data_IF_510091770483
#
_entry.id   IF_510091770483
#
_cell.length_a   1.000
_cell.length_b   1.000
_cell.length_c   1.000
_cell.angle_alpha   90.00
_cell.angle_beta   90.00
_cell.angle_gamma   90.00
#
_symmetry.space_group_name_H-M   'P 1'
#
loop_
_entity.id
_entity.type
_entity.pdbx_description
1 polymer ?
#
# COMPACT_ATOMS: atom_id res chain seq x y z
N UNK A 1 15.93 41.05 57.79
CA UNK A 1 16.53 39.62 57.65
C UNK A 1 15.23 38.89 57.11
N UNK A 2 15.84 38.35 55.78
CA UNK A 2 15.77 38.39 54.73
C UNK A 2 14.70 37.86 54.21
N UNK A 3 14.12 38.08 52.83
CA UNK A 3 14.06 38.32 51.16
C UNK A 3 14.64 36.88 50.94
N UNK A 4 13.94 36.11 50.08
CA UNK A 4 14.47 35.30 48.84
C UNK A 4 13.55 35.15 47.62
N UNK A 5 14.16 35.63 46.45
CA UNK A 5 13.42 35.79 45.16
C UNK A 5 12.84 34.70 44.63
N UNK A 6 12.20 34.71 43.45
CA UNK A 6 12.29 33.69 42.50
C UNK A 6 13.87 33.96 41.73
N UNK A 7 14.50 32.63 41.43
CA UNK A 7 15.34 32.44 40.36
C UNK A 7 14.94 32.27 39.05
N UNK A 8 14.99 32.75 37.90
CA UNK A 8 14.88 33.14 36.70
C UNK A 8 15.97 31.85 36.00
N UNK A 9 16.16 31.06 35.57
CA UNK A 9 17.24 30.08 34.49
C UNK A 9 16.58 30.65 33.48
N UNK A 10 17.66 31.10 32.80
CA UNK A 10 17.69 31.86 31.53
C UNK A 10 18.28 30.61 30.67
N UNK A 11 17.92 29.53 29.95
CA UNK A 11 18.20 28.78 29.10
C UNK A 11 18.12 29.06 27.83
N UNK A 12 19.61 30.04 26.93
CA UNK A 12 19.82 30.15 25.89
C UNK A 12 19.78 28.86 24.88
N UNK A 13 19.57 28.38 23.92
CA UNK A 13 19.52 27.40 23.21
C UNK A 13 19.89 28.13 21.51
N UNK A 14 20.95 27.48 21.37
CA UNK A 14 21.17 28.55 19.90
C UNK A 14 20.27 28.08 18.84
N UNK A 15 20.07 28.78 17.95
CA UNK A 15 19.27 28.92 16.63
C UNK A 15 20.93 28.15 15.81
N UNK A 16 20.24 26.84 15.13
CA UNK A 16 20.90 26.18 14.19
C UNK A 16 20.00 26.68 12.70
N UNK A 17 21.28 26.57 11.80
CA UNK A 17 20.42 27.50 10.72
C UNK A 17 20.32 26.31 9.87
N UNK A 18 18.93 27.11 9.15
CA UNK A 18 17.42 25.57 7.99
C UNK A 18 18.54 25.51 7.13
N UNK A 19 18.79 24.32 6.75
CA UNK A 19 18.89 23.85 5.14
C UNK A 19 18.49 24.62 3.82
N UNK A 20 19.16 24.84 2.98
CA UNK A 20 18.73 25.53 1.85
C UNK A 20 17.78 24.67 0.88
N UNK A 21 16.39 25.44 0.53
CA UNK A 21 15.56 24.87 -0.41
C UNK A 21 16.14 24.55 -1.77
N UNK A 22 15.72 23.45 -2.05
CA UNK A 22 15.71 23.11 -3.49
C UNK A 22 15.28 23.84 -4.59
N UNK A 23 15.75 23.70 -5.82
CA UNK A 23 15.75 24.52 -6.92
C UNK A 23 14.11 23.93 -7.60
N UNK A 24 12.85 24.87 -7.80
CA UNK A 24 12.20 24.80 -8.92
C UNK A 24 12.61 24.67 -10.19
N UNK A 25 12.14 23.72 -10.71
CA UNK A 25 12.00 23.18 -12.21
C UNK A 25 10.62 23.37 -12.71
N UNK A 26 11.05 24.69 -13.80
CA UNK A 26 9.91 25.01 -14.64
C UNK A 26 9.52 24.24 -15.60
N UNK A 27 8.37 23.15 -16.14
CA UNK A 27 8.63 22.16 -16.98
C UNK A 27 7.40 23.12 -17.56
N UNK A 28 7.77 23.27 -18.87
CA UNK A 28 6.96 24.40 -20.38
C UNK A 28 6.17 22.67 -20.63
N UNK A 29 5.04 22.77 -20.58
CA UNK A 29 4.05 21.62 -21.34
C UNK A 29 4.44 22.23 -23.16
N UNK A 30 4.40 21.62 -24.21
CA UNK A 30 4.40 21.60 -25.46
C UNK A 30 2.92 21.17 -25.78
N UNK A 31 2.58 22.43 -26.70
CA UNK A 31 0.55 22.09 -26.99
C UNK A 31 0.87 21.34 -28.02
N UNK A 32 -0.17 20.40 -28.48
CA UNK A 32 -1.03 19.47 -28.75
C UNK A 32 -1.31 19.90 -30.54
N UNK A 33 -0.36 19.46 -31.53
CA UNK A 33 -0.45 19.45 -32.87
C UNK A 33 -1.18 18.06 -33.28
N UNK A 34 -2.21 18.06 -34.24
CA UNK A 34 -3.16 17.08 -34.87
C UNK A 34 -2.38 16.02 -35.69
N UNK A 35 -2.57 15.00 -35.39
CA UNK A 35 -1.46 14.01 -36.55
C UNK A 35 -2.20 13.51 -37.62
N UNK A 36 -2.09 13.75 -38.76
CA UNK A 36 -2.75 13.20 -40.10
C UNK A 36 -2.24 11.81 -40.34
N UNK A 37 -3.79 10.76 -40.58
CA UNK A 37 -3.47 9.32 -41.53
C UNK A 37 -2.42 9.45 -42.09
N UNK A 38 -1.50 8.42 -42.25
CA UNK A 38 -0.97 7.71 -43.43
C UNK A 38 -0.77 6.30 -43.17
N UNK A 39 -0.82 5.52 -43.72
CA UNK A 39 -0.61 4.03 -43.55
C UNK A 39 0.35 3.31 -43.15
N UNK A 40 0.89 2.01 -42.63
CA UNK A 40 2.45 1.97 -42.12
C UNK A 40 3.12 0.79 -43.41
N UNK A 41 4.61 0.75 -43.76
CA UNK A 41 5.01 0.42 -43.96
C UNK A 41 5.67 -0.92 -43.51
N UNK A 42 4.96 -2.32 -44.12
CA UNK A 42 5.29 -3.86 -43.77
C UNK A 42 7.12 -4.03 -43.49
N UNK A 43 7.22 -4.09 -42.12
CA UNK A 43 8.68 -4.44 -42.11
C UNK A 43 8.94 -5.43 -42.10
N UNK A 44 10.13 -6.18 -42.43
CA UNK A 44 10.87 -7.41 -42.94
C UNK A 44 11.59 -8.17 -41.68
N UNK A 45 10.99 -9.38 -41.86
CA UNK A 45 11.18 -10.33 -40.66
C UNK A 45 13.03 -10.35 -41.01
N UNK A 46 13.87 -10.19 -40.22
CA UNK A 46 15.70 -11.34 -40.39
C UNK A 46 15.76 -12.76 -39.53
N UNK A 47 16.01 -13.03 -40.33
CA UNK A 47 16.04 -14.56 -39.46
C UNK A 47 17.65 -14.65 -38.89
N UNK A 48 17.46 -15.86 -37.89
CA UNK A 48 18.52 -16.76 -37.31
C UNK A 48 19.44 -15.73 -36.40
N UNK A 49 18.90 -15.23 -34.92
CA UNK A 49 20.00 -15.08 -33.58
C UNK A 49 20.04 -16.59 -33.13
N UNK A 50 22.04 -17.05 -33.26
CA UNK A 50 22.17 -17.92 -33.49
C UNK A 50 22.94 -18.13 -31.67
N UNK A 51 22.23 -18.56 -30.84
CA UNK A 51 23.33 -18.33 -29.50
C UNK A 51 24.34 -19.74 -29.34
N UNK A 52 25.78 -18.66 -29.64
CA UNK A 52 26.60 -19.85 -29.73
C UNK A 52 27.11 -20.23 -28.23
N UNK A 53 27.31 -21.28 -27.81
CA UNK A 53 27.57 -21.93 -26.33
C UNK A 53 29.08 -22.43 -26.76
N UNK A 54 30.23 -21.18 -25.77
CA UNK A 54 31.71 -21.18 -26.25
C UNK A 54 32.01 -22.51 -25.27
N UNK A 55 32.23 -23.26 -25.79
CA UNK A 55 32.94 -25.06 -24.44
C UNK A 55 34.44 -24.48 -25.41
N UNK A 56 35.22 -24.02 -24.77
CA UNK A 56 36.50 -24.29 -24.93
C UNK A 56 37.26 -25.46 -25.32
N UNK A 57 37.78 -25.36 -26.47
CA UNK A 57 38.66 -26.31 -26.78
C UNK A 57 39.95 -26.61 -26.41
N UNK A 58 40.55 -27.58 -25.19
CA UNK A 58 42.00 -27.48 -24.59
C UNK A 58 42.18 -28.63 -25.39
N UNK A 59 43.41 -28.97 -26.19
CA UNK A 59 43.60 -30.33 -27.07
C UNK A 59 44.86 -31.03 -25.80
N UNK A 60 44.93 -32.26 -25.55
CA UNK A 60 46.07 -32.63 -25.40
C UNK A 60 45.92 -34.25 -25.77
N UNK A 61 46.26 -34.83 -26.71
CA UNK A 61 46.66 -35.97 -26.79
C UNK A 61 47.21 -36.88 -26.33
N UNK A 62 46.46 -38.04 -26.73
CA UNK A 62 46.91 -39.68 -25.60
C UNK A 62 46.49 -40.87 -25.88
N UNK A 63 46.76 -41.36 -26.91
CA UNK A 63 46.50 -42.78 -26.80
C UNK A 63 45.23 -43.80 -26.98
N UNK A 64 45.06 -44.51 -28.23
CA UNK A 64 44.49 -45.43 -28.26
C UNK A 64 44.49 -46.48 -27.51
N UNK A 65 43.89 -47.23 -26.87
CA UNK A 65 44.28 -49.13 -26.80
C UNK A 65 43.02 -49.72 -25.62
N UNK A 66 42.29 -50.47 -26.49
CA UNK A 66 41.84 -51.32 -26.35
C UNK A 66 40.36 -51.49 -25.76
N UNK A 67 39.27 -52.59 -26.50
CA UNK A 67 38.38 -53.12 -25.56
C UNK A 67 38.99 -53.99 -24.99
N UNK A 68 37.67 -54.11 -23.95
CA UNK A 68 37.46 -55.66 -22.73
C UNK A 68 36.69 -55.26 -21.94
N UNK A 69 35.60 -55.61 -20.96
CA UNK A 69 34.33 -56.19 -21.64
C UNK A 69 33.43 -56.27 -20.18
N UNK A 70 32.43 -57.24 -20.26
CA UNK A 70 31.12 -57.33 -19.67
C UNK A 70 31.60 -57.65 -18.77
N UNK A 71 31.07 -56.27 -17.52
CA UNK A 71 31.42 -56.55 -15.76
C UNK A 71 30.11 -55.60 -15.11
N UNK A 72 29.63 -56.10 -14.10
CA UNK A 72 28.58 -55.41 -13.77
C UNK A 72 28.80 -53.92 -12.75
N UNK A 73 28.03 -53.76 -12.20
CA UNK A 73 27.67 -52.71 -11.01
C UNK A 73 28.33 -51.49 -11.86
N UNK A 74 27.24 -50.59 -12.25
CA UNK A 74 26.54 -48.85 -12.16
C UNK A 74 25.82 -48.86 -10.57
N UNK A 75 26.68 -48.13 -9.61
CA UNK A 75 26.05 -47.68 -8.78
C UNK A 75 24.94 -46.44 -9.22
N UNK A 76 23.77 -46.96 -9.32
CA UNK A 76 22.55 -46.20 -9.39
C UNK A 76 21.70 -46.03 -7.95
N UNK A 77 21.98 -44.97 -7.54
CA UNK A 77 20.80 -44.97 -6.29
C UNK A 77 21.02 -43.68 -5.36
N UNK A 78 21.59 -42.34 -5.12
CA UNK A 78 21.61 -41.72 -4.63
C UNK A 78 20.31 -41.06 -5.04
N UNK A 79 19.68 -40.53 -4.22
CA UNK A 79 18.54 -40.19 -4.61
C UNK A 79 18.86 -38.88 -4.09
N UNK A 80 18.48 -37.94 -5.29
CA UNK A 80 19.20 -36.47 -5.49
C UNK A 80 18.01 -35.76 -4.49
N UNK A 81 18.52 -35.40 -3.36
CA UNK A 81 17.82 -34.61 -2.28
C UNK A 81 17.88 -33.14 -2.41
N UNK A 82 17.38 -32.07 -3.09
CA UNK A 82 17.74 -30.81 -3.35
C UNK A 82 17.80 -30.21 -2.01
N UNK A 83 19.41 -29.55 -2.09
CA UNK A 83 19.33 -28.20 -0.76
C UNK A 83 18.29 -27.69 -0.83
N UNK A 84 18.06 -27.31 0.75
CA UNK A 84 16.85 -26.31 0.70
C UNK A 84 16.78 -24.83 0.34
N UNK A 85 18.10 -24.34 -0.11
CA UNK A 85 17.98 -23.66 -1.00
C UNK A 85 17.73 -23.36 -2.44
N UNK A 86 17.89 -24.66 -2.91
CA UNK A 86 17.36 -25.06 -4.52
C UNK A 86 15.77 -25.45 -4.49
N UNK A 87 15.32 -26.04 -3.30
CA UNK A 87 13.94 -26.58 -3.16
C UNK A 87 13.04 -24.90 -2.69
N UNK A 88 13.56 -23.81 -2.16
CA UNK A 88 12.84 -22.68 -1.45
C UNK A 88 12.45 -21.66 -3.41
N UNK A 89 14.02 -21.93 -4.23
CA UNK A 89 13.70 -21.50 -5.42
C UNK A 89 13.02 -22.16 -6.40
N UNK A 90 12.58 -23.59 -6.38
CA UNK A 90 11.35 -23.60 -7.14
C UNK A 90 10.40 -23.68 -6.43
N UNK A 91 10.03 -23.39 -5.37
CA UNK A 91 9.05 -23.00 -4.66
C UNK A 91 8.18 -21.58 -5.11
N UNK A 92 8.86 -20.86 -5.21
CA UNK A 92 9.19 -19.19 -5.38
C UNK A 92 8.85 -19.50 -6.92
N UNK A 93 10.00 -20.07 -7.99
CA UNK A 93 9.46 -19.99 -9.31
C UNK A 93 7.71 -20.68 -9.26
N UNK A 94 7.61 -21.25 -8.84
CA UNK A 94 6.27 -21.86 -9.38
C UNK A 94 4.82 -20.96 -8.60
N UNK A 95 5.14 -20.40 -7.71
CA UNK A 95 4.22 -19.55 -7.56
C UNK A 95 4.16 -18.20 -8.16
N UNK A 96 5.79 -17.41 -8.66
CA UNK A 96 5.24 -17.03 -9.40
C UNK A 96 4.51 -17.33 -10.58
N UNK A 97 5.08 -18.24 -11.06
CA UNK A 97 4.07 -18.90 -12.44
C UNK A 97 2.73 -18.91 -12.02
N UNK A 98 2.10 -19.17 -11.29
CA UNK A 98 0.80 -19.46 -10.48
C UNK A 98 0.11 -17.84 -10.33
N UNK A 99 1.08 -17.29 -9.75
CA UNK A 99 1.02 -15.31 -10.22
C UNK A 99 0.11 -14.60 -11.50
N UNK A 100 1.10 -15.38 -12.61
CA UNK A 100 1.14 -14.71 -14.07
C UNK A 100 0.19 -15.39 -14.21
N UNK A 101 -0.18 -16.80 -14.02
CA UNK A 101 -1.21 -17.54 -15.08
C UNK A 101 -3.07 -17.12 -14.07
N UNK A 102 -2.97 -16.54 -13.27
CA UNK A 102 -4.40 -16.19 -12.72
C UNK A 102 -4.20 -14.76 -12.75
N UNK A 103 -3.29 -14.08 -13.43
CA UNK A 103 -3.55 -12.36 -14.31
C UNK A 103 -5.27 -12.71 -14.55
N UNK A 104 -5.52 -11.25 -14.75
CA UNK A 104 -7.03 -11.28 -15.20
C UNK A 104 -8.14 -12.00 -14.96
N UNK A 105 -8.11 -13.22 -13.75
CA UNK A 105 -9.18 -14.15 -13.12
C UNK A 105 -9.13 -14.01 -11.81
N UNK A 106 -10.25 -14.53 -11.20
CA UNK A 106 -10.96 -14.93 -9.91
C UNK A 106 -9.58 -15.18 -9.04
N UNK A 107 -8.69 -16.51 -9.13
CA UNK A 107 -7.68 -16.81 -8.53
C UNK A 107 -6.48 -15.97 -8.14
N UNK A 108 -6.22 -14.36 -8.84
CA UNK A 108 -5.76 -14.04 -8.55
C UNK A 108 -5.16 -13.58 -7.19
N UNK A 109 -5.71 -12.68 -6.20
CA UNK A 109 -5.97 -12.70 -4.88
C UNK A 109 -5.08 -13.87 -4.15
N UNK A 110 -5.78 -15.05 -4.41
CA UNK A 110 -5.06 -16.30 -3.69
C UNK A 110 -3.40 -16.51 -4.08
N UNK A 111 -3.52 -16.42 -5.50
CA UNK A 111 -2.00 -16.45 -5.57
C UNK A 111 -1.02 -15.44 -5.63
N UNK A 112 -1.62 -14.09 -5.13
CA UNK A 112 -0.37 -13.24 -4.19
C UNK A 112 -0.96 -13.59 -3.21
N UNK A 113 -1.05 -14.25 -2.30
CA UNK A 113 -1.29 -14.74 -0.81
C UNK A 113 -0.24 -16.07 -0.83
N UNK A 114 -0.66 -16.53 -1.85
CA UNK A 114 0.41 -17.68 -2.11
C UNK A 114 1.99 -17.68 -2.69
N UNK A 115 2.35 -16.15 -2.66
CA UNK A 115 3.64 -15.60 -2.84
C UNK A 115 4.44 -14.89 -1.88
N UNK A 116 3.07 -14.10 -1.49
CA UNK A 116 3.65 -13.48 -0.10
C UNK A 116 4.55 -14.57 1.10
N UNK A 117 3.28 -15.64 1.36
CA UNK A 117 3.18 -16.27 2.70
C UNK A 117 4.34 -17.01 2.44
N UNK A 118 5.49 -17.87 1.48
CA UNK A 118 6.99 -17.64 1.19
C UNK A 118 7.85 -17.09 1.79
N UNK A 119 7.89 -15.73 1.56
CA UNK A 119 8.60 -14.48 2.45
C UNK A 119 8.10 -14.57 3.86
N UNK A 120 6.76 -14.16 4.18
CA UNK A 120 6.51 -13.98 5.57
C UNK A 120 5.38 -14.66 5.65
N UNK A 121 4.63 -15.10 7.16
CA UNK A 121 3.22 -15.69 7.69
C UNK A 121 2.60 -14.42 7.80
N UNK A 122 1.47 -14.53 7.37
CA UNK A 122 0.18 -13.60 7.73
C UNK A 122 -1.23 -14.24 7.83
N UNK A 123 -2.08 -13.77 8.76
CA UNK A 123 -3.20 -14.02 8.58
C UNK A 123 -4.50 -13.98 7.96
N UNK A 124 -4.17 -12.53 7.66
CA UNK A 124 -5.45 -12.17 6.63
C UNK A 124 -4.60 -11.29 5.63
N UNK A 125 -5.47 -11.13 4.60
CA UNK A 125 -4.89 -10.25 3.52
C UNK A 125 -6.15 -9.56 2.80
N UNK A 126 -5.71 -8.32 2.05
CA UNK A 126 -6.58 -7.88 1.11
C UNK A 126 -5.71 -7.15 0.11
N UNK A 127 -6.30 -6.82 -0.99
CA UNK A 127 -6.08 -5.96 -1.74
C UNK A 127 -7.07 -4.97 -2.51
N UNK A 128 -6.97 -3.35 -2.89
CA UNK A 128 -7.66 -2.46 -2.88
C UNK A 128 -7.07 -1.45 -3.89
N UNK A 129 -8.05 -1.39 -4.87
CA UNK A 129 -7.07 0.17 -5.61
C UNK A 129 -8.75 1.33 -5.25
N UNK A 130 -7.40 2.24 -4.94
CA UNK A 130 -7.48 3.70 -4.36
C UNK A 130 -7.37 4.82 -5.62
N UNK A 131 -8.81 5.50 -5.83
CA UNK A 131 -8.59 6.94 -6.47
C UNK A 131 -8.99 8.08 -5.73
N UNK A 132 -8.57 9.09 -5.74
CA UNK A 132 -9.01 10.49 -5.29
C UNK A 132 -10.44 10.75 -5.39
N UNK A 133 -10.65 10.45 -7.05
CA UNK A 133 -12.30 10.75 -7.00
C UNK A 133 -13.51 9.60 -7.52
N UNK A 134 -12.90 8.18 -7.26
CA UNK A 134 -13.64 7.34 -7.59
C UNK A 134 -13.79 6.42 -6.27
N UNK A 135 -14.90 6.02 -6.13
CA UNK A 135 -14.64 4.80 -4.99
C UNK A 135 -14.13 3.62 -5.10
N UNK A 136 -13.52 2.64 -3.99
CA UNK A 136 -12.37 1.63 -3.94
C UNK A 136 -13.45 0.79 -4.93
N UNK A 137 -11.64 0.01 -5.13
CA UNK A 137 -12.53 -1.25 -6.15
C UNK A 137 -11.53 -2.53 -5.46
N UNK A 138 -12.07 -3.65 -5.27
CA UNK A 138 -11.76 -4.67 -4.55
C UNK A 138 -11.26 -5.48 -5.18
N UNK A 139 -9.29 -6.09 -5.20
CA UNK A 139 -9.31 -6.86 -6.46
C UNK A 139 -8.54 -7.90 -5.46
N UNK A 140 -8.71 -7.85 -3.98
CA UNK A 140 -9.00 -9.52 -3.33
C UNK A 140 -9.38 -9.22 -1.78
N UNK A 141 -10.08 -10.02 -1.67
CA UNK A 141 -10.42 -10.44 -0.09
C UNK A 141 -9.99 -11.54 0.23
N UNK A 142 -9.13 -11.58 0.92
CA UNK A 142 -8.19 -12.46 2.04
C UNK A 142 -8.71 -12.21 3.49
N UNK A 143 -9.68 -11.85 3.54
CA UNK A 143 -9.86 -11.56 5.37
C UNK A 143 -10.85 -12.88 5.87
N UNK A 144 -9.95 -13.17 6.85
CA UNK A 144 -10.58 -14.09 7.77
C UNK A 144 -12.13 -14.44 7.96
N UNK A 145 -12.45 -15.65 8.67
CA UNK A 145 -13.76 -15.73 9.00
C UNK A 145 -14.23 -14.71 10.57
N UNK A 146 -12.60 -14.35 10.57
CA UNK A 146 -13.31 -13.43 11.99
C UNK A 146 -13.62 -12.07 12.12
N UNK A 147 -13.22 -11.11 10.83
CA UNK A 147 -13.41 -10.13 10.25
C UNK A 147 -15.11 -10.06 10.03
N UNK A 148 -15.98 -8.75 10.84
CA UNK A 148 -17.18 -8.92 10.49
C UNK A 148 -17.21 -8.34 9.10
N UNK A 149 -18.02 -8.97 8.00
CA UNK A 149 -18.64 -8.16 7.20
C UNK A 149 -19.01 -6.99 6.72
N UNK A 150 -19.70 -6.71 8.24
CA UNK A 150 -20.40 -5.24 8.23
C UNK A 150 -19.32 -4.16 8.59
N UNK A 151 -18.21 -4.65 8.80
CA UNK A 151 -17.12 -3.94 9.25
C UNK A 151 -16.57 -3.05 7.77
N UNK A 152 -16.58 -5.16 7.10
CA UNK A 152 -15.69 -4.26 5.45
C UNK A 152 -16.28 -3.72 4.56
N UNK A 153 -18.33 -3.59 4.97
CA UNK A 153 -18.90 -2.89 4.29
C UNK A 153 -19.35 -1.35 4.25
N UNK A 154 -18.94 -0.73 5.86
CA UNK A 154 -18.73 0.17 6.04
C UNK A 154 -17.28 0.89 5.73
N UNK A 155 -16.32 0.41 5.79
CA UNK A 155 -15.30 0.24 4.91
C UNK A 155 -15.25 0.57 3.45
N UNK A 156 -15.84 0.09 3.07
CA UNK A 156 -15.81 0.22 1.52
C UNK A 156 -17.08 1.88 1.33
N UNK A 157 -18.04 1.80 2.04
CA UNK A 157 -18.70 2.72 1.83
C UNK A 157 -17.99 4.68 2.36
N UNK A 158 -16.94 4.09 3.12
CA UNK A 158 -16.24 5.77 3.26
C UNK A 158 -15.26 5.36 4.71
N UNK A 159 -15.32 4.53 5.30
CA UNK A 159 -14.25 4.66 6.28
C UNK A 159 -13.14 4.54 5.89
N UNK A 160 -12.73 3.74 4.28
CA UNK A 160 -11.43 3.80 3.82
C UNK A 160 -10.89 5.40 3.75
N UNK A 161 -11.50 6.60 3.77
CA UNK A 161 -10.79 7.57 3.83
C UNK A 161 -10.08 7.91 4.76
N UNK A 162 -10.40 7.47 5.79
CA UNK A 162 -9.58 7.51 6.93
C UNK A 162 -8.43 6.57 7.01
N UNK A 163 -7.86 5.44 6.61
CA UNK A 163 -6.60 4.74 6.53
C UNK A 163 -5.71 5.66 5.79
N UNK A 164 -4.60 5.22 6.56
CA UNK A 164 -3.02 5.69 5.93
C UNK A 164 -2.71 5.12 4.62
N UNK A 165 -3.01 4.19 4.18
CA UNK A 165 -3.11 3.60 3.03
C UNK A 165 -3.47 3.93 1.85
N UNK A 166 -4.77 4.87 1.82
CA UNK A 166 -5.83 5.45 1.29
C UNK A 166 -5.04 6.86 0.83
N UNK A 167 -5.02 7.29 2.12
CA UNK A 167 -4.17 8.76 1.66
C UNK A 167 -2.76 8.69 1.59
N UNK A 168 -1.91 7.48 1.41
CA UNK A 168 -0.19 7.34 0.91
C UNK A 168 -0.97 7.21 -1.06
N UNK A 169 -1.47 6.34 -0.86
CA UNK A 169 -2.64 6.09 -2.63
C UNK A 169 -2.58 7.49 -3.24
N UNK A 170 -3.53 7.89 -2.80
CA UNK A 170 -4.00 9.46 -3.43
C UNK A 170 -2.95 10.90 -3.27
N UNK A 171 -2.21 10.41 -2.31
CA UNK A 171 -1.00 11.56 -2.38
C UNK A 171 0.31 11.58 -3.28
N UNK A 172 1.14 11.56 -2.97
CA UNK A 172 2.54 10.89 -3.78
C UNK A 172 2.93 9.90 -3.53
N UNK A 173 1.73 8.78 -4.30
CA UNK A 173 1.99 7.54 -3.99
C UNK A 173 3.29 6.87 -4.61
N UNK A 174 4.28 6.29 -3.40
CA UNK A 174 5.81 6.04 -3.14
C UNK A 174 5.81 4.22 -3.99
N UNK A 175 6.21 3.58 -4.92
CA UNK A 175 6.17 2.00 -5.23
C UNK A 175 6.85 1.60 -3.99
N UNK A 176 6.40 0.67 -3.30
CA UNK A 176 7.08 0.36 -1.90
C UNK A 176 6.36 -0.29 -1.23
N UNK A 177 7.01 -1.45 -0.56
CA UNK A 177 6.43 -2.02 0.60
C UNK A 177 6.45 -0.99 1.74
N UNK A 178 5.41 -0.69 2.45
CA UNK A 178 5.08 0.14 3.71
C UNK A 178 4.72 -0.41 4.70
N UNK A 179 4.91 -0.12 6.30
CA UNK A 179 4.56 -0.27 7.58
C UNK A 179 3.51 0.84 7.81
N UNK A 180 2.10 0.48 7.94
CA UNK A 180 0.88 1.56 8.58
C UNK A 180 1.41 2.53 9.44
N UNK A 181 2.57 2.00 10.11
CA UNK A 181 2.86 2.98 11.17
C UNK A 181 4.03 4.05 10.78
N UNK A 182 4.36 3.48 9.48
CA UNK A 182 5.55 4.81 8.83
C UNK A 182 4.85 6.04 7.58
N UNK A 183 3.01 5.59 7.49
CA UNK A 183 2.48 6.29 6.67
C UNK A 183 1.34 7.08 7.31
N UNK A 184 1.22 6.61 8.69
CA UNK A 184 0.17 6.93 9.81
C UNK A 184 0.37 8.69 10.11
N UNK A 185 -0.39 9.42 10.76
CA UNK A 185 -0.34 10.26 11.26
C UNK A 185 -0.02 10.68 12.22
N UNK A 186 0.68 12.19 12.78
CA UNK A 186 1.04 11.63 14.54
C UNK A 186 -0.15 11.48 15.56
N UNK A 187 -1.42 11.38 15.25
CA UNK A 187 -2.23 10.73 16.50
C UNK A 187 -3.09 9.85 15.92
N UNK A 188 -2.40 8.58 14.88
CA UNK A 188 -3.51 7.98 14.07
C UNK A 188 -4.08 6.58 15.51
N UNK A 189 -2.85 6.27 15.77
CA UNK A 189 -3.17 5.17 17.22
C UNK A 189 -3.91 5.85 18.59
N UNK A 190 -3.91 7.37 18.39
CA UNK A 190 -5.21 7.83 19.31
C UNK A 190 -6.56 7.97 18.93
N UNK A 191 -6.57 8.24 17.84
CA UNK A 191 -7.78 8.18 16.85
C UNK A 191 -8.71 7.42 16.64
N UNK A 192 -10.14 7.42 16.94
CA UNK A 192 -11.48 6.88 16.91
C UNK A 192 -10.68 5.40 15.94
N UNK A 193 -10.81 6.13 14.35
CA UNK A 193 -10.51 5.44 13.61
C UNK A 193 -9.81 3.89 14.00
N UNK A 194 -8.63 4.60 14.47
CA UNK A 194 -7.90 2.96 14.57
C UNK A 194 -8.39 2.02 15.61
N UNK A 195 -9.45 2.39 16.34
CA UNK A 195 -9.74 1.01 17.07
C UNK A 195 -11.23 0.68 16.84
N UNK A 196 -12.37 1.50 15.96
CA UNK A 196 -12.92 1.43 15.66
C UNK A 196 -13.76 -0.26 14.90
N UNK A 197 -14.11 -1.38 15.40
CA UNK A 197 -14.28 -2.63 15.09
C UNK A 197 -15.58 -2.54 14.26
N UNK A 198 -16.71 -1.63 14.17
CA UNK A 198 -17.34 -1.02 13.21
C UNK A 198 -17.03 -0.73 11.53
N UNK A 199 -15.71 -0.33 11.44
CA UNK A 199 -15.58 0.15 10.32
C UNK A 199 -14.10 -0.07 9.99
N UNK A 200 -12.84 -0.47 10.85
CA UNK A 200 -11.43 -0.92 10.42
C UNK A 200 -11.83 -2.16 10.66
N UNK A 201 -11.72 -2.91 9.34
CA UNK A 201 -11.55 -4.32 9.34
C UNK A 201 -10.44 -5.28 10.40
N UNK A 202 -9.60 -4.64 10.21
CA UNK A 202 -8.42 -4.58 10.96
C UNK A 202 -7.46 -3.54 12.57
N UNK A 203 -8.03 -4.35 13.28
CA UNK A 203 -8.44 -3.37 14.69
C UNK A 203 -7.38 -4.69 16.27
N UNK A 204 -6.89 -4.29 16.90
CA UNK A 204 -6.53 -4.51 17.93
C UNK A 204 -7.25 -4.17 18.88
N UNK A 205 -7.43 -4.89 20.14
CA UNK A 205 -8.82 -4.71 21.11
C UNK A 205 -8.01 -4.23 22.27
N UNK A 206 -6.78 -3.88 22.68
CA UNK A 206 -6.13 -2.82 23.32
C UNK A 206 -5.71 -2.40 23.14
N UNK A 207 -6.01 -1.19 23.80
CA UNK A 207 -5.05 0.43 23.43
C UNK A 207 -4.22 0.48 23.95
N UNK A 208 -3.09 0.72 22.82
CA UNK A 208 -1.63 0.58 23.08
C UNK A 208 -0.90 -0.65 22.17
N UNK A 209 -1.83 -1.54 21.80
CA UNK A 209 -0.92 -2.96 21.08
C UNK A 209 -1.45 -2.74 19.74
N UNK A 210 0.29 -2.28 18.85
CA UNK A 210 -0.29 -2.44 17.25
C UNK A 210 -1.06 -3.95 16.62
N UNK A 211 -2.20 -3.66 15.80
CA UNK A 211 -1.95 -4.53 14.82
C UNK A 211 -1.08 -4.16 13.86
N UNK A 212 -0.05 -5.18 13.46
CA UNK A 212 1.13 -4.97 12.47
C UNK A 212 0.65 -5.37 11.36
N UNK A 213 0.27 -3.95 10.02
CA UNK A 213 -0.41 -4.48 8.98
C UNK A 213 0.75 -3.79 7.61
N UNK A 214 1.33 -5.07 7.00
CA UNK A 214 2.24 -4.43 6.09
C UNK A 214 1.20 -3.89 4.45
N UNK A 215 1.79 -3.14 3.79
CA UNK A 215 1.01 -3.24 2.73
C UNK A 215 2.00 -2.24 1.34
N UNK A 216 1.91 -3.13 0.50
CA UNK A 216 2.46 -2.97 -1.14
C UNK A 216 1.60 -1.42 -1.87
N UNK A 217 2.08 -0.45 -1.68
CA UNK A 217 1.29 0.31 -2.89
C UNK A 217 2.08 0.51 -3.76
N UNK A 218 1.46 0.63 -4.85
CA UNK A 218 1.83 0.39 -6.32
C UNK A 218 0.96 1.41 -7.14
N UNK A 219 1.38 2.32 -8.02
CA UNK A 219 0.65 3.37 -8.38
C UNK A 219 0.31 2.32 -9.75
N UNK A 220 -1.23 2.62 -10.20
CA UNK A 220 -1.62 1.87 -11.45
C UNK A 220 -2.02 3.14 -12.30
N UNK A 221 -2.75 2.97 -13.36
CA UNK A 221 -2.84 3.43 -14.58
C UNK A 221 -4.65 4.37 -13.83
N UNK A 222 -5.16 4.85 -15.04
CA UNK A 222 -5.90 6.07 -15.04
C UNK A 222 -6.38 6.75 -13.25
N UNK A 223 -4.94 6.88 -12.55
CA UNK A 223 -5.40 7.77 -11.61
C UNK A 223 -5.49 7.01 -10.15
N UNK A 224 -5.50 5.62 -10.07
CA UNK A 224 -5.63 4.70 -9.29
C UNK A 224 -4.27 4.21 -8.80
N UNK A 225 -4.32 3.84 -7.49
CA UNK A 225 -3.28 3.38 -6.78
C UNK A 225 -3.54 1.93 -6.24
N UNK A 226 -3.06 0.87 -5.96
CA UNK A 226 -3.14 -0.42 -5.35
C UNK A 226 -2.44 -0.36 -4.13
N UNK A 227 -3.18 -0.54 -3.29
CA UNK A 227 -2.61 -0.98 -1.69
C UNK A 227 -2.94 -2.79 -1.83
N UNK A 228 -1.71 -4.20 -1.39
CA UNK A 228 -2.09 -4.73 -0.93
C UNK A 228 -1.44 -5.19 0.29
N UNK A 229 -2.37 -6.02 1.13
CA UNK A 229 -2.48 -5.40 2.36
C UNK A 229 -1.51 -7.27 3.21
N UNK A 230 -1.04 -7.43 4.21
CA UNK A 230 -1.17 -8.30 5.12
C UNK A 230 -1.06 -7.74 6.50
N UNK A 231 -1.75 -8.73 7.15
CA UNK A 231 -2.01 -8.84 8.97
C UNK A 231 -1.83 -10.04 9.55
N UNK A 232 -1.33 -9.31 10.47
CA UNK A 232 -1.39 -10.85 11.70
C UNK A 232 -2.43 -10.08 12.20
N UNK A 233 -3.14 -11.58 13.35
CA UNK A 233 -4.17 -11.80 13.95
C UNK A 233 -3.53 -11.06 15.34
N UNK A 234 -4.79 -11.09 16.48
CA UNK A 234 -4.43 -10.66 17.73
C UNK A 234 -3.56 -11.38 18.14
N UNK A 235 -1.97 -10.41 18.99
CA UNK A 235 -1.39 -11.07 19.83
C UNK A 235 -0.48 -11.95 18.55
N UNK A 236 -0.39 -12.09 17.48
CA UNK A 236 0.28 -12.34 16.84
C UNK A 236 2.12 -11.60 17.08
N UNK A 237 2.93 -12.22 16.74
CA UNK A 237 4.17 -11.46 16.56
C UNK A 237 4.83 -10.32 15.91
N UNK A 238 4.89 -9.32 15.58
CA UNK A 238 4.98 -7.91 14.59
C UNK A 238 6.30 -8.64 13.42
N UNK A 239 5.65 -8.18 12.40
CA UNK A 239 6.74 -8.97 11.48
C UNK A 239 7.91 -8.11 11.18
N UNK A 240 9.42 -8.97 11.75
CA UNK A 240 10.74 -8.83 11.78
C UNK A 240 10.95 -7.77 10.74
N UNK A 241 12.15 -7.24 11.37
CA UNK A 241 13.07 -6.66 9.60
C UNK A 241 13.73 -7.66 8.65
N UNK A 242 13.56 -9.36 9.18
CA UNK A 242 13.80 -10.15 7.84
C UNK A 242 12.49 -10.61 6.77
N UNK A 243 11.65 -10.57 7.99
CA UNK A 243 10.02 -10.57 7.46
C UNK A 243 9.45 -9.37 6.15
N UNK A 244 10.28 -8.17 7.17
CA UNK A 244 10.32 -7.26 6.12
C UNK A 244 11.04 -7.13 4.79
N UNK A 245 11.92 -7.53 5.27
CA UNK A 245 13.03 -7.34 3.92
C UNK A 245 12.66 -8.58 3.12
N UNK A 246 12.44 -9.50 3.18
CA UNK A 246 11.83 -10.52 2.53
C UNK A 246 10.66 -10.16 1.54
N UNK A 247 9.71 -9.66 1.95
CA UNK A 247 8.85 -9.49 1.26
C UNK A 247 8.68 -8.21 0.86
N UNK A 248 9.49 -7.06 0.93
CA UNK A 248 10.49 -6.11 0.17
C UNK A 248 10.98 -6.49 -0.90
N UNK A 249 11.81 -7.44 -1.13
CA UNK A 249 12.28 -8.27 -2.37
C UNK A 249 10.75 -8.84 -3.25
N UNK A 250 10.26 -8.92 -2.68
CA UNK A 250 9.13 -9.48 -3.34
C UNK A 250 8.43 -8.26 -4.51
N UNK A 251 8.22 -6.80 -4.15
CA UNK A 251 7.77 -5.67 -4.70
C UNK A 251 7.80 -5.83 -6.08
N UNK A 252 9.00 -5.87 -6.39
CA UNK A 252 8.84 -5.75 -8.55
C UNK A 252 8.01 -6.37 -8.75
N UNK A 253 7.65 -7.88 -8.37
CA UNK A 253 6.74 -9.21 -8.71
C UNK A 253 5.24 -8.72 -8.68
N UNK A 254 5.16 -8.17 -7.73
CA UNK A 254 3.66 -8.14 -6.86
C UNK A 254 3.45 -6.93 -7.49
N UNK A 255 4.24 -5.67 -8.23
CA UNK A 255 4.12 -4.59 -8.70
C UNK A 255 3.40 -4.71 -10.26
N UNK A 256 4.34 -5.68 -10.66
CA UNK A 256 4.18 -5.81 -12.04
C UNK A 256 2.99 -6.83 -12.70
N UNK A 257 3.32 -7.74 -11.35
CA UNK A 257 1.67 -8.71 -11.63
C UNK A 257 0.03 -7.77 -11.18
N UNK A 258 0.00 -7.17 -10.80
CA UNK A 258 -0.84 -6.31 -10.12
C UNK A 258 -1.04 -5.01 -11.29
N UNK A 259 -0.18 -4.38 -11.70
CA UNK A 259 -0.49 -3.34 -13.26
C UNK A 259 -1.04 -4.49 -14.11
N UNK A 260 -0.57 -5.53 -14.85
CA UNK A 260 -1.14 -6.30 -15.30
C UNK A 260 -2.47 -7.20 -15.19
N UNK A 261 -2.63 -7.25 -13.74
CA UNK A 261 -4.17 -7.80 -13.40
C UNK A 261 -5.44 -6.57 -13.88
N UNK A 262 -4.85 -5.57 -13.33
CA UNK A 262 -5.68 -3.87 -13.38
C UNK A 262 -6.24 -3.84 -14.51
N UNK A 263 -5.48 -4.11 -15.29
CA UNK A 263 -6.12 -3.63 -17.17
C UNK A 263 -6.91 -4.79 -17.66
N UNK A 264 -7.40 -5.65 -16.78
CA UNK A 264 -8.38 -6.38 -16.63
C UNK A 264 -9.70 -6.11 -15.66
N UNK A 265 -9.51 -5.62 -14.79
CA UNK A 265 -10.37 -5.13 -14.07
C UNK A 265 -10.83 -4.17 -14.38
N UNK A 266 -10.26 -2.88 -14.66
CA UNK A 266 -10.59 -1.58 -15.38
C UNK A 266 -11.11 -2.22 -16.61
N UNK A 267 -10.95 -2.80 -17.51
CA UNK A 267 -12.56 -3.42 -18.81
C UNK A 267 -13.55 -4.54 -17.88
N UNK A 268 -13.65 -4.58 -16.71
CA UNK A 268 -14.89 -5.02 -16.20
C UNK A 268 -15.51 -3.96 -15.21
N UNK A 269 -14.67 -2.69 -14.46
CA UNK A 269 -15.08 -2.02 -14.33
C UNK A 269 -16.09 -0.88 -15.04
N UNK A 270 -15.05 -0.76 -15.99
CA UNK A 270 -15.99 0.19 -17.16
C UNK A 270 -17.10 0.39 -17.51
N UNK A 271 -17.12 -1.48 -17.38
CA UNK A 271 -18.47 -1.90 -18.25
C UNK A 271 -19.59 -2.12 -16.41
N UNK A 272 -19.19 -1.91 -15.49
CA UNK A 272 -20.09 -1.93 -14.48
C UNK A 272 -20.59 -0.77 -14.17
N UNK A 273 -20.35 0.57 -14.72
CA UNK A 273 -20.13 1.71 -14.20
C UNK A 273 -21.34 2.30 -12.44
N UNK A 274 -20.75 1.80 -11.76
CA UNK A 274 -21.48 1.53 -10.65
C UNK A 274 -21.46 2.58 -9.50
N UNK A 275 -22.41 4.10 -9.40
CA UNK A 275 -23.39 4.00 -8.60
C UNK A 275 -22.46 4.55 -7.01
N UNK A 276 -21.46 4.47 -6.79
CA UNK A 276 -20.73 4.72 -5.29
C UNK A 276 -20.49 5.98 -5.37
N UNK A 277 -20.58 6.65 -4.34
CA UNK A 277 -20.37 7.98 -4.25
C UNK A 277 -18.42 8.59 -3.96
N UNK A 278 -18.67 9.15 -5.15
CA UNK A 278 -17.27 9.29 -4.63
C UNK A 278 -16.47 10.29 -3.07
N UNK A 279 -15.20 10.07 -2.93
CA UNK A 279 -14.73 10.02 -1.89
C UNK A 279 -14.63 11.98 -1.08
N UNK A 280 -15.18 12.64 -1.94
CA UNK A 280 -15.69 14.18 -1.69
C UNK A 280 -17.01 14.20 -1.46
N UNK A 281 -18.21 12.99 -2.18
CA UNK A 281 -19.47 13.14 -1.61
C UNK A 281 -19.83 12.49 -0.32
N UNK A 282 -19.00 11.58 -0.20
CA UNK A 282 -19.22 10.89 1.20
C UNK A 282 -18.70 12.04 1.99
N UNK A 283 -17.95 12.45 2.19
CA UNK A 283 -17.85 13.86 3.25
C UNK A 283 -18.89 14.52 3.11
N UNK A 284 -19.19 15.19 2.20
CA UNK A 284 -20.17 16.30 1.95
C UNK A 284 -21.61 15.58 2.62
N UNK A 285 -21.63 14.50 2.38
CA UNK A 285 -23.02 13.96 3.23
C UNK A 285 -22.96 13.95 4.83
N UNK A 286 -21.83 13.21 5.06
CA UNK A 286 -21.93 13.45 6.18
C UNK A 286 -21.92 14.84 7.24
N UNK A 287 -21.31 15.72 6.62
CA UNK A 287 -20.88 17.21 7.61
C UNK A 287 -21.90 17.93 6.81
N UNK A 288 -22.54 17.86 5.09
CA UNK A 288 -23.07 19.03 4.69
C UNK A 288 -22.35 20.28 4.14
N UNK A 289 -23.75 21.36 4.07
CA UNK A 289 -23.15 22.67 3.53
C UNK A 289 -22.65 23.49 5.33
N UNK A 290 -22.61 22.65 5.60
CA UNK A 290 -22.82 23.54 7.80
C UNK A 290 -21.35 23.98 7.53
N UNK A 291 -20.43 23.59 6.81
CA UNK A 291 -18.86 23.49 6.75
C UNK A 291 -18.35 24.24 5.34
N UNK A 292 -17.74 25.51 5.69
CA UNK A 292 -16.39 25.69 4.41
C UNK A 292 -15.89 24.96 4.27
N UNK A 293 -15.14 25.47 2.52
CA UNK A 293 -13.98 24.13 1.99
C UNK A 293 -12.97 24.23 3.42
N UNK A 294 -12.32 25.14 3.67
CA UNK A 294 -11.14 25.18 4.87
C UNK A 294 -11.57 24.13 5.77
N UNK A 295 -13.09 24.19 6.64
CA UNK A 295 -13.28 23.40 7.61
C UNK A 295 -13.37 21.90 7.08
N UNK A 296 -14.15 21.83 5.94
CA UNK A 296 -13.96 20.47 5.87
C UNK A 296 -12.18 20.02 5.65
N UNK A 297 -11.63 20.83 5.12
CA UNK A 297 -10.11 20.06 4.85
C UNK A 297 -9.78 19.83 6.49
N UNK A 298 -9.99 21.10 7.36
CA UNK A 298 -9.88 20.31 8.40
C UNK A 298 -10.21 19.23 9.57
N UNK A 299 -11.35 18.85 8.83
CA UNK A 299 -12.43 18.16 9.51
C UNK A 299 -11.58 16.27 9.18
N UNK A 300 -11.83 16.71 7.44
CA UNK A 300 -10.55 15.18 7.19
C UNK A 300 -9.79 15.08 7.98
N UNK A 301 -8.80 15.96 8.24
CA UNK A 301 -6.89 15.77 9.04
C UNK A 301 -7.65 14.91 10.19
N UNK A 302 -8.70 15.99 10.90
CA UNK A 302 -8.79 15.67 12.40
C UNK A 302 -9.40 13.83 12.62
N UNK A 303 -10.12 13.22 11.30
CA UNK A 303 -10.79 12.33 11.49
C UNK A 303 -9.24 11.26 11.18
N UNK A 304 -8.86 11.66 10.30
CA UNK A 304 -7.50 10.92 10.09
C UNK A 304 -6.48 10.82 10.89
N UNK A 305 -6.81 11.47 11.91
CA UNK A 305 -6.10 11.85 13.17
C UNK A 305 -4.44 12.38 13.36
N UNK A 306 -4.59 13.29 12.76
CA UNK A 306 -3.48 14.60 12.71
C UNK A 306 -3.53 15.50 13.65
N UNK A 307 -2.52 15.62 14.57
CA UNK A 307 -2.65 17.17 15.71
C UNK A 307 -2.84 18.00 15.19
N UNK A 308 -2.82 18.93 16.02
CA UNK A 308 -3.29 20.38 15.56
C UNK A 308 -1.80 21.25 15.11
N UNK A 309 -0.62 20.79 15.19
CA UNK A 309 0.71 20.64 15.19
C UNK A 309 0.59 20.31 13.38
N UNK A 310 0.26 19.32 13.08
CA UNK A 310 0.45 18.32 11.98
C UNK A 310 -0.74 19.07 10.84
N UNK A 311 -2.16 19.64 11.12
CA UNK A 311 -2.68 20.04 10.92
C UNK A 311 -2.50 21.77 10.08
N UNK A 312 -1.46 22.31 10.50
CA UNK A 312 -1.43 23.56 10.69
C UNK A 312 -0.09 23.49 9.33
N UNK A 313 0.86 22.22 10.53
CA UNK A 313 1.43 22.21 8.73
C UNK A 313 1.05 22.03 7.36
N UNK A 314 0.27 20.97 7.57
CA UNK A 314 -0.36 20.62 5.74
C UNK A 314 -1.12 21.64 5.33
N UNK A 315 -1.96 22.68 6.01
CA UNK A 315 -2.83 23.61 5.42
C UNK A 315 -1.46 25.02 5.27
N UNK A 316 -0.57 24.63 5.92
CA UNK A 316 0.54 26.18 6.15
C UNK A 316 -0.41 27.24 6.74
N UNK A 317 -1.03 26.98 8.17
CA UNK A 317 -1.04 27.94 8.77
C UNK A 317 -0.64 27.71 10.30
N UNK A 318 -1.58 28.96 11.23
CA UNK A 318 -0.69 28.48 12.41
C UNK A 318 -1.30 27.46 13.27
N UNK A 319 -0.72 26.81 14.39
CA UNK A 319 -1.73 25.87 15.52
C UNK A 319 -2.66 26.63 15.68
N UNK A 320 -2.71 27.95 16.73
CA UNK A 320 -3.76 28.49 16.90
C UNK A 320 -4.71 28.62 15.94
N UNK A 321 -4.38 29.23 15.13
CA UNK A 321 -5.66 28.84 13.60
C UNK A 321 -6.41 27.33 13.79
N UNK A 322 -5.74 26.68 13.66
CA UNK A 322 -6.22 25.49 13.83
C UNK A 322 -7.35 25.30 14.78
N UNK A 323 -6.99 25.58 16.06
CA UNK A 323 -7.84 25.62 17.59
C UNK A 323 -8.79 26.22 16.99
N UNK A 324 -8.82 27.43 16.15
CA UNK A 324 -9.99 28.60 16.16
C UNK A 324 -10.86 27.48 14.95
N UNK A 325 -10.69 26.97 14.49
CA UNK A 325 -11.07 26.09 13.32
C UNK A 325 -12.06 24.78 13.65
N UNK A 326 -11.27 24.07 14.59
CA UNK A 326 -12.11 23.17 15.35
C UNK A 326 -12.91 23.39 16.36
N UNK A 327 -12.77 24.35 17.50
CA UNK A 327 -14.18 25.46 18.32
C UNK A 327 -14.93 25.60 16.71
N UNK A 328 -14.64 26.39 15.72
CA UNK A 328 -15.96 26.61 15.25
C UNK A 328 -16.43 25.49 13.99
N UNK A 329 -15.72 24.38 14.28
CA UNK A 329 -16.44 23.42 13.17
C UNK A 329 -17.41 22.55 14.72
N UNK A 330 -16.68 22.09 16.06
CA UNK A 330 -17.40 21.85 16.87
C UNK A 330 -19.10 22.69 17.19
N UNK A 331 -19.02 24.06 16.96
CA UNK A 331 -19.94 24.48 17.49
C UNK A 331 -21.14 25.03 16.42
N UNK A 332 -20.50 24.76 15.18
CA UNK A 332 -21.20 24.37 14.07
C UNK A 332 -22.14 23.07 13.32
N UNK A 333 -21.73 21.99 13.93
CA UNK A 333 -22.26 20.74 14.12
C UNK A 333 -22.66 20.72 15.71
N UNK A 334 -22.81 21.23 16.03
CA UNK A 334 -23.21 20.81 17.57
C UNK A 334 -22.92 19.84 18.35
N UNK A 335 -21.53 19.84 18.24
CA UNK A 335 -20.49 18.76 18.90
C UNK A 335 -19.64 18.92 19.81
N UNK A 336 -19.56 18.39 21.33
CA UNK A 336 -18.32 18.78 22.26
C UNK A 336 -17.15 18.08 21.88
N UNK A 337 -16.85 17.29 21.21
CA UNK A 337 -16.08 16.33 21.06
C UNK A 337 -15.63 15.71 20.04
N UNK A 338 -14.09 15.26 19.64
CA UNK A 338 -13.65 14.77 18.51
C UNK A 338 -14.46 13.09 18.23
N UNK A 339 -14.49 12.87 19.52
CA UNK A 339 -15.12 11.13 19.49
C UNK A 339 -16.93 11.29 18.83
N UNK A 340 -17.84 12.48 18.90
CA UNK A 340 -18.86 12.63 18.60
C UNK A 340 -18.89 13.44 17.08
N UNK A 341 -18.01 13.80 16.33
CA UNK A 341 -17.44 14.24 15.05
C UNK A 341 -16.82 12.94 14.58
N UNK A 342 -16.40 11.94 15.16
CA UNK A 342 -16.50 10.66 14.43
C UNK A 342 -17.78 9.91 14.17
N UNK A 343 -18.21 9.48 15.25
CA UNK A 343 -19.85 8.79 15.32
C UNK A 343 -20.37 9.03 14.18
N UNK A 344 -20.63 10.93 13.95
CA UNK A 344 -21.75 11.64 13.24
C UNK A 344 -20.92 10.48 11.70
N UNK A 345 -19.65 10.92 11.54
CA UNK A 345 -19.08 10.05 9.95
C UNK A 345 -19.70 8.95 10.44
N UNK A 346 -19.39 7.95 11.06
CA UNK A 346 -19.87 6.78 11.18
C UNK A 346 -21.72 6.26 10.67
N UNK A 347 -22.35 6.87 11.59
CA UNK A 347 -23.33 7.47 11.32
C UNK A 347 -24.15 7.27 9.99
N UNK A 348 -23.59 8.12 9.16
CA UNK A 348 -23.74 8.59 8.10
C UNK A 348 -23.34 7.52 6.92
N UNK A 349 -22.19 6.56 6.97
CA UNK A 349 -22.09 5.31 6.45
C UNK A 349 -23.07 4.23 6.87
N UNK A 350 -23.40 4.29 7.84
CA UNK A 350 -24.50 2.95 8.53
C UNK A 350 -26.14 3.20 7.67
N UNK A 351 -26.36 4.66 7.20
CA UNK A 351 -27.22 4.62 6.60
C UNK A 351 -27.51 4.19 4.88
#
# INVERSE_FOLDING_TARGET
>A
MPTFAPSAAKSSEAARPHPPAPPVISATFPVNRPVTSTSPPRLACPASLRINWGLGSGLSHGRMGKAYGAGDDFPYGESYTPKRPAVIAALEAKAVAALIASGGGTGYGAALDGLAALAAPFDMSCAFAFSADRAPVVIHDGYSATVDRRALRSYLRGAYLLDPFYSACVGDCREGLWRMRDLAPDGFYESEFAWSREVHPCISDEAGTLVEELGFTIPLSEGFAATYSLMRNRGGAPFDETEFAALARLTPIIAASLRQHWLSVLSAEARSQSQRPDPETVFRQAFGELLTPAQHAVTKLILRGHSNISIAAHLGITEGTVKIHRSNIYRRLGISSQSELFQRFIDQLAE
#
